data_IF_568327247814
#
_entry.id   IF_568327247814
#
_cell.length_a   1.000
_cell.length_b   1.000
_cell.length_c   1.000
_cell.angle_alpha   90.00
_cell.angle_beta   90.00
_cell.angle_gamma   90.00
#
_symmetry.space_group_name_H-M   'P 1'
#
loop_
_entity.id
_entity.type
_entity.pdbx_description
1 polymer ?
#
# COMPACT_ATOMS: atom_id res chain seq x y z
N UNK A 1 21.60 -25.76 1.96
CA UNK A 1 20.19 -25.07 2.05
C UNK A 1 19.70 -25.06 0.19
N UNK A 2 19.08 -25.14 -0.25
CA UNK A 2 18.84 -24.78 -2.20
C UNK A 2 17.16 -24.35 -2.56
N UNK A 3 17.17 -23.51 -3.29
CA UNK A 3 15.67 -23.01 -3.71
C UNK A 3 14.62 -24.19 -3.31
N UNK A 4 15.22 -25.40 -4.22
CA UNK A 4 14.17 -26.29 -4.40
C UNK A 4 13.72 -27.05 -3.49
N UNK A 5 14.38 -27.43 -2.23
CA UNK A 5 14.29 -27.42 -0.32
C UNK A 5 12.77 -26.51 -0.27
N UNK A 6 13.27 -25.03 -0.40
CA UNK A 6 12.52 -23.74 -0.11
C UNK A 6 11.21 -23.84 -1.10
N UNK A 7 10.78 -24.41 -1.67
CA UNK A 7 9.74 -24.12 -2.40
C UNK A 7 9.33 -25.43 -2.07
N UNK A 8 9.70 -26.28 -1.81
CA UNK A 8 9.28 -27.62 -1.55
C UNK A 8 8.31 -27.38 0.06
N UNK A 9 9.17 -26.74 0.48
CA UNK A 9 8.85 -26.06 2.47
C UNK A 9 7.61 -25.46 2.07
N UNK A 10 7.67 -24.05 1.24
CA UNK A 10 6.46 -23.20 1.16
C UNK A 10 5.44 -24.06 0.72
N UNK A 11 5.51 -24.67 -0.50
CA UNK A 11 4.29 -25.66 -1.24
C UNK A 11 3.25 -26.62 0.23
N UNK A 12 4.40 -27.18 1.00
CA UNK A 12 3.59 -28.24 2.32
C UNK A 12 3.46 -27.21 3.23
N UNK A 13 4.01 -25.63 3.48
CA UNK A 13 3.21 -24.79 4.52
C UNK A 13 2.02 -24.30 4.27
N UNK A 14 1.49 -24.22 2.76
CA UNK A 14 0.72 -23.29 1.78
C UNK A 14 -0.21 -24.77 2.10
N UNK A 15 -0.53 -26.16 1.84
CA UNK A 15 -1.16 -27.21 1.48
C UNK A 15 -1.51 -27.81 2.58
N UNK A 16 -0.55 -27.79 3.74
CA UNK A 16 -0.08 -28.47 4.75
C UNK A 16 -0.20 -30.35 4.60
N UNK A 17 -0.58 -30.93 3.56
CA UNK A 17 -0.67 -31.82 2.74
C UNK A 17 0.88 -32.09 1.84
N UNK A 18 1.67 -32.89 1.87
CA UNK A 18 2.86 -33.51 1.22
C UNK A 18 2.42 -34.00 -0.25
N UNK A 19 1.47 -34.79 -0.84
CA UNK A 19 0.98 -35.30 -1.74
C UNK A 19 0.05 -33.82 -2.85
N UNK A 20 -0.34 -33.31 -2.29
CA UNK A 20 -0.79 -31.73 -2.87
C UNK A 20 0.39 -30.95 -3.11
N UNK A 21 1.15 -30.40 -1.98
CA UNK A 21 2.72 -29.54 -2.30
C UNK A 21 3.33 -30.58 -3.20
N UNK A 22 3.41 -31.84 -3.64
CA UNK A 22 4.20 -32.62 -4.82
C UNK A 22 3.41 -32.28 -6.18
N UNK A 23 1.82 -32.19 -6.12
CA UNK A 23 1.66 -31.54 -7.26
C UNK A 23 2.00 -30.52 -7.58
N UNK A 24 2.52 -29.47 -6.82
CA UNK A 24 2.29 -27.98 -6.45
C UNK A 24 3.82 -27.93 -7.50
N UNK A 25 4.59 -28.39 -7.00
CA UNK A 25 5.90 -28.24 -7.20
C UNK A 25 6.18 -29.15 -8.31
N UNK A 26 5.58 -30.13 -9.34
CA UNK A 26 5.59 -31.24 -10.17
C UNK A 26 6.41 -32.02 -9.72
N UNK A 27 6.50 -32.86 -8.79
CA UNK A 27 7.60 -33.81 -8.72
C UNK A 27 7.40 -34.98 -7.72
N UNK A 28 7.58 -35.88 -7.35
CA UNK A 28 7.00 -36.67 -6.43
C UNK A 28 7.13 -36.69 -4.84
N UNK A 29 6.01 -37.46 -3.62
CA UNK A 29 5.87 -37.19 -2.90
C UNK A 29 6.89 -37.27 -1.93
N UNK A 30 7.55 -39.10 -2.39
CA UNK A 30 9.02 -38.83 -1.44
C UNK A 30 9.98 -38.10 -2.06
N UNK A 31 10.04 -37.36 -2.89
CA UNK A 31 10.95 -36.47 -3.16
C UNK A 31 11.09 -35.15 -2.15
N UNK A 32 9.52 -34.74 -2.39
CA UNK A 32 9.42 -33.73 -1.80
C UNK A 32 9.80 -33.95 -0.02
N UNK A 33 8.68 -35.36 0.76
CA UNK A 33 9.52 -35.74 1.97
C UNK A 33 10.97 -35.74 2.34
N UNK A 34 11.75 -35.81 1.11
CA UNK A 34 13.35 -36.24 1.29
C UNK A 34 13.84 -34.53 1.41
N UNK A 35 13.34 -33.52 0.13
CA UNK A 35 14.10 -32.37 0.48
C UNK A 35 13.59 -31.35 1.56
N UNK A 36 12.38 -31.75 2.49
CA UNK A 36 11.95 -30.97 3.49
C UNK A 36 12.81 -31.81 4.67
N UNK A 37 13.19 -33.05 4.89
CA UNK A 37 13.78 -33.58 5.61
C UNK A 37 15.65 -33.21 5.64
N UNK A 38 15.91 -33.42 4.39
CA UNK A 38 16.95 -32.41 4.35
C UNK A 38 17.58 -31.50 4.64
N UNK A 39 16.44 -30.60 4.18
CA UNK A 39 16.21 -28.85 4.78
C UNK A 39 16.32 -28.91 6.28
N UNK A 40 15.54 -29.88 7.34
CA UNK A 40 15.07 -29.63 8.63
C UNK A 40 16.65 -30.02 9.23
N UNK A 41 17.77 -31.33 8.75
CA UNK A 41 18.71 -31.93 8.90
C UNK A 41 19.82 -30.21 8.89
N UNK A 42 20.01 -29.59 8.02
CA UNK A 42 20.51 -29.03 7.51
C UNK A 42 20.53 -27.27 8.73
N UNK A 43 19.14 -27.18 8.96
CA UNK A 43 18.99 -26.15 9.85
C UNK A 43 19.04 -26.77 11.16
N UNK A 44 18.91 -27.67 11.46
CA UNK A 44 18.91 -28.21 12.78
C UNK A 44 17.52 -28.36 13.95
N UNK A 45 16.42 -28.08 13.04
CA UNK A 45 15.47 -27.55 13.56
C UNK A 45 14.40 -29.02 12.96
N UNK A 46 12.89 -28.26 13.76
CA UNK A 46 11.83 -29.82 13.03
C UNK A 46 11.23 -28.18 12.54
N UNK A 47 10.63 -27.94 10.97
CA UNK A 47 9.73 -27.52 10.43
C UNK A 47 8.30 -27.76 10.36
N UNK A 48 8.12 -29.24 10.46
CA UNK A 48 6.97 -29.82 10.32
C UNK A 48 6.68 -30.77 11.58
N UNK A 49 5.46 -30.55 12.60
CA UNK A 49 4.67 -31.83 13.02
C UNK A 49 4.20 -32.65 12.23
N UNK A 50 4.59 -34.16 12.03
CA UNK A 50 3.91 -34.84 11.46
C UNK A 50 3.24 -35.81 11.91
N UNK A 51 2.18 -36.36 11.94
CA UNK A 51 1.40 -37.58 11.99
C UNK A 51 0.62 -38.61 11.04
N UNK A 52 -0.05 -39.55 11.34
CA UNK A 52 -0.32 -40.89 10.34
C UNK A 52 -1.29 -39.28 9.62
N UNK A 53 -2.07 -38.79 10.26
CA UNK A 53 -3.51 -37.89 10.37
C UNK A 53 -3.50 -36.66 9.84
N UNK A 54 -2.24 -35.89 9.92
CA UNK A 54 -1.97 -34.74 9.85
C UNK A 54 -0.91 -34.19 9.72
N UNK A 55 -0.41 -32.93 8.73
CA UNK A 55 0.86 -32.21 8.78
C UNK A 55 0.59 -30.77 9.75
N UNK A 56 1.51 -30.00 10.67
CA UNK A 56 1.25 -29.11 11.06
C UNK A 56 2.43 -28.17 10.92
N UNK A 57 2.55 -27.57 10.98
CA UNK A 57 4.01 -26.32 10.97
C UNK A 57 4.54 -26.07 12.69
N UNK A 58 5.44 -26.37 13.28
CA UNK A 58 6.41 -25.95 14.27
C UNK A 58 6.31 -24.44 14.43
N UNK A 59 6.80 -23.84 15.51
CA UNK A 59 7.07 -22.44 15.80
C UNK A 59 8.30 -21.80 14.85
N UNK A 60 8.62 -22.89 14.70
CA UNK A 60 10.11 -22.46 13.71
C UNK A 60 9.77 -22.66 12.70
N UNK A 61 9.00 -23.52 12.03
CA UNK A 61 8.08 -23.52 10.35
C UNK A 61 7.68 -21.92 10.55
N UNK A 62 6.57 -21.72 11.18
CA UNK A 62 5.89 -20.43 10.90
C UNK A 62 6.85 -19.25 11.26
N UNK A 63 7.90 -18.80 11.51
CA UNK A 63 9.15 -17.93 11.59
C UNK A 63 9.92 -18.28 10.19
N UNK A 64 10.04 -19.32 9.80
CA UNK A 64 11.05 -19.82 8.39
C UNK A 64 9.93 -19.43 7.17
N UNK A 65 8.81 -19.60 7.05
CA UNK A 65 7.98 -18.48 6.15
C UNK A 65 8.59 -17.63 5.73
N UNK A 66 8.91 -16.36 6.21
CA UNK A 66 9.21 -14.99 5.67
C UNK A 66 10.37 -15.32 5.29
N UNK A 67 11.55 -15.72 5.91
CA UNK A 67 12.72 -16.27 5.34
C UNK A 67 12.94 -16.34 4.11
N UNK A 68 12.27 -17.97 4.19
CA UNK A 68 12.14 -18.61 2.75
C UNK A 68 11.57 -17.96 1.55
N UNK A 69 10.57 -17.43 1.63
CA UNK A 69 9.77 -16.84 0.66
C UNK A 69 10.67 -15.24 -0.15
N UNK A 70 11.61 -15.41 0.84
CA UNK A 70 12.15 -13.81 0.70
C UNK A 70 13.69 -14.27 -0.16
N UNK A 71 13.99 -15.66 0.18
CA UNK A 71 15.30 -16.02 -0.44
C UNK A 71 14.93 -16.96 -1.84
N UNK A 72 13.69 -17.51 -1.97
CA UNK A 72 13.15 -17.96 -3.25
C UNK A 72 12.76 -16.75 -4.20
N UNK A 73 12.42 -15.64 -3.49
CA UNK A 73 11.54 -14.92 -4.30
C UNK A 73 13.09 -13.85 -4.96
N UNK A 74 14.04 -14.12 -3.84
CA UNK A 74 15.67 -12.75 -4.41
C UNK A 74 16.34 -13.80 -5.77
N UNK A 75 16.03 -15.26 -5.12
CA UNK A 75 17.09 -16.14 -6.27
C UNK A 75 16.02 -16.50 -7.92
N UNK A 76 14.94 -16.13 -7.86
CA UNK A 76 14.56 -15.88 -8.87
C UNK A 76 14.24 -14.59 -9.73
N UNK A 77 14.32 -13.31 -8.84
CA UNK A 77 14.49 -12.15 -8.99
C UNK A 77 16.17 -12.44 -9.99
N UNK A 78 17.32 -13.01 -9.17
CA UNK A 78 18.62 -12.89 -9.61
C UNK A 78 18.57 -13.82 -11.16
N UNK A 79 18.09 -14.82 -11.19
CA UNK A 79 18.01 -15.73 -12.45
C UNK A 79 17.29 -14.77 -13.88
N UNK A 80 16.31 -14.04 -13.67
CA UNK A 80 14.99 -13.28 -14.37
C UNK A 80 16.27 -11.56 -14.87
N UNK A 81 16.90 -11.43 -13.94
CA UNK A 81 17.96 -10.73 -14.26
C UNK A 81 19.00 -11.11 -15.43
N UNK A 82 19.55 -12.00 -15.07
CA UNK A 82 20.56 -12.92 -15.85
C UNK A 82 19.76 -13.04 -17.34
N UNK A 83 18.61 -13.62 -17.05
CA UNK A 83 18.00 -14.23 -18.60
C UNK A 83 17.73 -13.11 -19.85
N UNK A 84 18.89 -13.83 -20.68
CA UNK A 84 19.43 -12.62 -21.87
C UNK A 84 17.95 -12.37 -22.58
N UNK A 85 17.17 -12.86 -22.62
CA UNK A 85 15.95 -12.41 -23.44
C UNK A 85 15.04 -11.36 -23.38
N UNK A 86 15.41 -9.92 -23.99
CA UNK A 86 15.21 -8.99 -24.24
C UNK A 86 13.75 -8.51 -24.17
N UNK A 87 13.04 -9.54 -25.19
CA UNK A 87 11.97 -9.26 -25.53
C UNK A 87 10.60 -9.91 -25.13
N UNK A 88 10.59 -10.73 -24.35
CA UNK A 88 9.55 -11.75 -23.56
C UNK A 88 9.92 -11.03 -21.97
N UNK A 89 10.68 -10.27 -21.16
CA UNK A 89 11.24 -10.28 -19.78
C UNK A 89 9.77 -9.57 -19.18
N UNK A 90 9.01 -9.84 -18.32
CA UNK A 90 7.87 -9.63 -17.61
C UNK A 90 8.38 -8.59 -16.60
N UNK A 91 8.03 -7.29 -16.92
CA UNK A 91 8.14 -6.18 -16.12
C UNK A 91 7.19 -5.89 -15.27
N UNK A 92 7.69 -6.80 -13.89
CA UNK A 92 7.04 -6.83 -12.94
C UNK A 92 6.84 -5.66 -11.49
N UNK A 93 6.54 -4.78 -11.31
CA UNK A 93 6.49 -3.59 -9.89
C UNK A 93 5.58 -3.97 -8.94
N UNK A 94 5.87 -4.26 -7.80
CA UNK A 94 5.35 -4.74 -6.70
C UNK A 94 5.13 -2.99 -5.79
N UNK A 95 3.57 -2.65 -6.21
CA UNK A 95 3.14 -1.46 -5.90
C UNK A 95 2.31 -1.57 -4.53
N UNK A 96 2.70 -0.96 -3.43
CA UNK A 96 1.50 -1.15 -1.76
C UNK A 96 0.44 0.56 -2.07
N UNK A 97 -0.48 0.07 -1.84
CA UNK A 97 -1.84 1.46 -1.60
C UNK A 97 -2.46 0.94 -0.09
N UNK A 98 -2.76 1.98 0.86
CA UNK A 98 -3.17 2.18 1.40
C UNK A 98 -4.43 2.05 1.35
N UNK A 99 -5.48 2.96 0.41
CA UNK A 99 -6.75 3.08 0.35
C UNK A 99 -6.68 3.43 -1.39
N UNK A 100 -7.95 3.12 -1.56
CA UNK A 100 -8.64 3.37 -3.05
C UNK A 100 -8.32 4.43 -3.73
N UNK A 101 -8.23 5.62 -2.72
CA UNK A 101 -7.58 6.59 -3.71
C UNK A 101 -6.19 7.18 -4.12
N UNK A 102 -5.12 6.21 -3.69
CA UNK A 102 -3.76 6.13 -3.60
C UNK A 102 -3.67 4.76 -5.05
N UNK A 103 -4.85 4.20 -5.14
CA UNK A 103 -4.73 3.13 -5.80
C UNK A 103 -4.71 3.77 -7.38
N UNK A 104 -6.23 5.17 -7.65
CA UNK A 104 -6.67 5.41 -8.58
C UNK A 104 -5.22 6.42 -9.03
N UNK A 105 -5.30 7.71 -8.03
CA UNK A 105 -3.43 7.63 -8.33
C UNK A 105 -2.57 7.14 -9.00
N UNK A 106 -2.48 5.65 -8.54
CA UNK A 106 -1.62 4.57 -9.59
C UNK A 106 -1.78 4.78 -10.72
N UNK A 107 -3.62 4.59 -11.07
CA UNK A 107 -3.89 4.52 -12.45
C UNK A 107 -3.20 4.90 -13.74
N UNK A 108 -3.17 5.82 -13.42
CA UNK A 108 -2.68 7.04 -14.96
C UNK A 108 -1.16 6.48 -14.96
N UNK A 109 -0.39 6.65 -14.08
CA UNK A 109 1.13 5.97 -14.61
C UNK A 109 1.20 3.84 -14.84
N UNK A 110 0.46 3.41 -14.27
CA UNK A 110 0.34 1.95 -14.95
C UNK A 110 -0.20 2.10 -16.21
N UNK A 111 -0.89 2.98 -16.57
CA UNK A 111 -1.35 2.78 -18.51
C UNK A 111 -0.42 3.67 -19.31
N UNK A 112 0.45 4.59 -18.37
CA UNK A 112 1.40 4.82 -19.03
C UNK A 112 2.46 3.77 -19.43
N UNK A 113 2.83 3.08 -17.95
CA UNK A 113 3.78 2.62 -18.64
C UNK A 113 3.26 0.59 -18.83
N UNK A 114 2.34 0.69 -18.89
CA UNK A 114 1.64 -0.73 -20.16
C UNK A 114 1.81 -0.50 -21.45
N UNK A 115 1.42 0.98 -21.58
CA UNK A 115 1.39 0.89 -23.11
C UNK A 115 3.21 1.34 -23.50
N UNK A 116 4.29 1.81 -22.62
CA UNK A 116 5.32 1.82 -23.16
C UNK A 116 5.73 0.34 -23.13
N UNK A 117 5.74 -1.00 -22.28
CA UNK A 117 5.80 -2.05 -22.44
C UNK A 117 4.83 -3.09 -21.74
N UNK A 118 4.20 -3.63 -23.25
CA UNK A 118 3.52 -4.84 -23.26
C UNK A 118 3.63 -5.95 -22.18
N UNK A 119 4.44 -6.08 -21.85
CA UNK A 119 4.34 -7.28 -20.31
C UNK A 119 4.82 -6.30 -19.34
N UNK A 120 4.42 -5.17 -18.90
CA UNK A 120 4.71 -4.78 -17.45
C UNK A 120 3.27 -5.39 -16.90
N UNK A 121 3.44 -5.99 -15.60
CA UNK A 121 2.40 -6.76 -15.00
C UNK A 121 2.87 -6.02 -13.73
N UNK A 122 1.73 -4.78 -12.96
CA UNK A 122 1.73 -4.59 -11.47
C UNK A 122 1.40 -5.77 -10.60
N UNK A 123 2.14 -5.63 -9.69
CA UNK A 123 1.13 -6.26 -8.69
C UNK A 123 0.99 -5.55 -7.57
N UNK A 124 -0.37 -5.59 -7.06
CA UNK A 124 -0.99 -4.46 -5.81
C UNK A 124 -1.37 -4.77 -4.88
N UNK A 125 -0.40 -4.26 -3.54
CA UNK A 125 -1.24 -4.98 -2.32
C UNK A 125 -1.97 -3.73 -1.55
N UNK A 126 -2.76 -3.63 -1.38
CA UNK A 126 -3.31 -3.18 -0.23
C UNK A 126 -3.62 -3.39 0.89
N UNK A 127 -3.12 -2.46 2.02
CA UNK A 127 -3.00 -3.02 3.61
C UNK A 127 -2.54 -2.02 4.09
N UNK A 128 -3.06 -1.87 5.47
CA UNK A 128 -2.80 -0.87 6.62
C UNK A 128 -1.26 -0.32 6.55
N UNK A 129 -1.02 1.06 6.87
CA UNK A 129 0.57 1.46 6.43
C UNK A 129 1.38 1.13 6.76
N UNK A 130 1.27 1.09 8.50
CA UNK A 130 2.51 0.04 9.32
C UNK A 130 2.67 -1.15 8.23
N UNK A 131 1.89 -1.99 7.49
CA UNK A 131 1.93 -3.50 7.02
C UNK A 131 2.97 -3.15 5.68
N UNK A 132 2.24 -2.34 5.10
CA UNK A 132 3.07 -1.60 3.48
C UNK A 132 4.57 -1.50 3.91
N UNK A 133 4.83 -0.73 5.12
CA UNK A 133 6.30 -0.36 5.22
C UNK A 133 6.81 -1.40 5.88
N UNK A 134 6.72 -2.85 6.57
CA UNK A 134 7.60 -3.53 6.80
C UNK A 134 7.42 -4.75 5.39
N UNK A 135 6.83 -4.59 4.64
CA UNK A 135 6.72 -5.29 3.27
C UNK A 135 7.55 -4.72 2.40
N UNK A 136 7.90 -3.13 2.27
CA UNK A 136 8.76 -2.21 1.85
C UNK A 136 10.57 -2.40 2.12
N UNK A 137 10.53 -2.70 3.27
CA UNK A 137 11.64 -3.06 4.49
C UNK A 137 12.09 -4.52 3.60
N UNK A 138 11.27 -5.68 3.87
CA UNK A 138 11.69 -6.44 3.18
C UNK A 138 11.37 -7.20 2.07
N UNK A 139 11.66 -6.12 1.45
CA UNK A 139 11.77 -6.07 -0.46
C UNK A 139 10.58 -7.09 -0.87
N UNK A 140 9.61 -6.90 -0.01
CA UNK A 140 8.15 -7.37 -0.85
C UNK A 140 7.49 -6.53 -1.38
N UNK A 141 7.71 -5.21 -1.20
CA UNK A 141 7.36 -4.13 -2.47
C UNK A 141 8.60 -3.17 -2.47
N UNK A 142 8.35 -3.20 -3.87
CA UNK A 142 8.90 -1.81 -4.34
C UNK A 142 8.76 -0.34 -4.47
N UNK A 143 7.83 0.36 -3.92
CA UNK A 143 6.78 1.23 -4.32
C UNK A 143 5.79 1.00 -3.41
N UNK A 144 5.59 2.24 -2.47
CA UNK A 144 4.04 2.63 -1.69
C UNK A 144 3.73 3.98 -2.23
N UNK A 145 2.94 3.88 -3.00
CA UNK A 145 1.64 5.50 -2.54
C UNK A 145 1.47 6.18 -1.12
N UNK A 146 1.81 7.19 -0.89
CA UNK A 146 1.46 7.52 0.13
C UNK A 146 1.29 8.81 0.36
N UNK A 147 0.48 9.58 1.53
CA UNK A 147 0.94 10.78 1.89
C UNK A 147 1.89 11.29 2.93
N UNK A 148 2.44 12.76 2.52
CA UNK A 148 3.89 13.03 3.36
C UNK A 148 3.18 13.99 4.50
N UNK A 149 3.18 13.87 5.58
CA UNK A 149 3.45 15.64 6.22
C UNK A 149 4.63 16.49 6.10
N UNK A 150 4.74 17.69 6.60
CA UNK A 150 6.19 18.37 6.39
C UNK A 150 7.03 17.71 7.65
N UNK A 151 6.16 17.47 8.68
CA UNK A 151 7.21 17.04 10.16
C UNK A 151 7.43 15.42 9.85
N UNK A 152 6.97 14.52 8.96
CA UNK A 152 7.57 13.00 9.03
C UNK A 152 8.56 12.79 8.42
N UNK A 153 9.48 11.82 9.43
CA UNK A 153 11.05 11.66 8.28
C UNK A 153 10.48 10.43 9.03
N UNK A 154 10.72 10.10 7.28
CA UNK A 154 10.25 8.48 6.61
C UNK A 154 11.41 7.89 7.12
N UNK A 155 11.23 6.61 7.23
CA UNK A 155 12.17 5.14 7.53
C UNK A 155 12.36 4.68 6.43
N UNK A 156 11.72 5.13 5.10
CA UNK A 156 12.18 5.18 4.01
C UNK A 156 13.39 5.75 3.46
N UNK A 157 14.10 5.14 2.36
CA UNK A 157 15.79 6.05 1.86
C UNK A 157 15.20 6.63 0.82
N UNK A 158 14.24 6.86 0.68
CA UNK A 158 13.85 7.42 -0.36
C UNK A 158 12.37 8.14 -0.77
N UNK A 159 11.74 9.51 -0.25
CA UNK A 159 10.77 9.69 -1.05
C UNK A 159 10.50 10.52 -1.94
N UNK A 160 9.99 10.61 -3.13
CA UNK A 160 9.88 11.17 -4.52
C UNK A 160 8.46 11.84 -4.49
N UNK A 161 8.62 13.20 -4.26
CA UNK A 161 7.06 14.09 -3.82
C UNK A 161 6.57 13.79 -5.58
N UNK A 162 5.16 13.51 -5.51
CA UNK A 162 4.33 13.80 -6.92
C UNK A 162 3.43 15.17 -6.85
N UNK A 163 2.52 15.22 -5.72
CA UNK A 163 1.82 16.40 -6.36
C UNK A 163 1.19 16.93 -4.90
N UNK A 164 0.89 18.42 -4.31
CA UNK A 164 0.39 18.93 -3.53
C UNK A 164 -1.11 18.34 -3.16
N UNK A 165 -1.98 17.60 -2.07
CA UNK A 165 -3.27 17.73 -2.09
C UNK A 165 -3.67 18.27 -0.53
N UNK A 166 -4.35 19.60 -1.02
CA UNK A 166 -5.04 20.53 0.01
C UNK A 166 -5.62 19.69 1.27
N UNK A 167 -5.76 19.86 2.46
CA UNK A 167 -6.85 18.93 3.53
C UNK A 167 -8.12 19.76 3.01
N UNK A 168 -9.18 18.95 3.22
CA UNK A 168 -10.66 18.73 2.79
C UNK A 168 -11.45 19.07 3.83
N UNK A 169 -12.46 19.66 4.32
CA UNK A 169 -13.46 19.48 5.14
C UNK A 169 -14.68 18.59 4.04
N UNK A 170 -14.92 17.57 4.13
CA UNK A 170 -16.04 16.68 3.27
C UNK A 170 -17.06 16.39 4.34
N UNK A 171 -18.54 16.78 3.63
CA UNK A 171 -19.81 16.78 3.94
C UNK A 171 -20.84 16.37 3.33
N UNK A 172 -21.71 16.25 3.14
CA UNK A 172 -23.16 15.76 2.17
C UNK A 172 -23.63 16.97 1.43
N UNK A 173 -23.80 16.97 0.16
CA UNK A 173 -24.28 18.42 -0.63
C UNK A 173 -25.35 19.26 -0.16
N UNK A 174 -25.88 18.49 0.87
CA UNK A 174 -27.25 19.49 1.54
C UNK A 174 -26.75 19.84 2.59
N UNK A 175 -25.73 19.39 3.10
CA UNK A 175 -25.03 19.86 4.44
C UNK A 175 -25.06 21.55 4.52
N UNK A 176 -25.60 22.00 5.55
CA UNK A 176 -25.51 23.93 5.71
C UNK A 176 -24.14 24.37 5.19
N UNK A 177 -23.08 23.68 5.17
CA UNK A 177 -21.51 23.89 4.74
C UNK A 177 -21.33 24.50 3.56
N UNK A 178 -22.47 23.31 2.79
CA UNK A 178 -22.09 22.95 1.41
C UNK A 178 -22.32 24.04 0.35
N UNK A 179 -21.31 24.72 -0.53
CA UNK A 179 -21.43 25.65 -1.39
C UNK A 179 -20.18 27.01 -0.97
N UNK A 180 -19.96 26.54 0.07
CA UNK A 180 -19.04 27.43 0.97
C UNK A 180 -17.57 27.20 0.01
N UNK A 181 -17.24 28.86 -0.25
CA UNK A 181 -15.46 28.40 -0.82
C UNK A 181 -14.64 27.55 0.54
N UNK A 182 -14.21 28.39 1.36
CA UNK A 182 -13.51 28.10 2.43
C UNK A 182 -14.34 27.92 3.74
N UNK A 183 -14.10 27.23 5.06
CA UNK A 183 -14.21 27.05 6.04
C UNK A 183 -13.16 27.44 7.03
N UNK A 184 -12.97 27.82 8.34
CA UNK A 184 -13.15 28.15 9.66
C UNK A 184 -12.77 27.39 10.60
N UNK A 185 -11.75 26.27 11.24
CA UNK A 185 -12.35 25.14 11.96
C UNK A 185 -13.43 25.57 12.98
N UNK A 186 -13.46 27.05 13.43
CA UNK A 186 -14.42 27.13 14.45
C UNK A 186 -15.94 26.64 13.93
N UNK A 187 -16.22 26.89 12.56
CA UNK A 187 -17.29 26.24 11.99
C UNK A 187 -17.72 24.94 11.77
N UNK A 188 -16.97 24.12 12.00
CA UNK A 188 -17.33 22.92 12.83
C UNK A 188 -17.51 22.52 14.35
N UNK A 189 -17.06 23.48 15.02
CA UNK A 189 -17.78 23.39 16.44
C UNK A 189 -19.09 23.35 16.42
N UNK A 190 -19.35 22.12 17.58
CA UNK A 190 -20.40 21.53 17.97
C UNK A 190 -20.71 20.41 16.67
N UNK A 191 -20.38 20.53 15.92
CA UNK A 191 -20.65 19.40 14.82
C UNK A 191 -20.04 18.40 14.90
N UNK A 192 -20.85 17.12 14.97
CA UNK A 192 -20.76 15.70 14.99
C UNK A 192 -19.21 15.28 13.51
N UNK A 193 -17.85 15.24 13.98
CA UNK A 193 -17.10 15.18 13.12
C UNK A 193 -16.87 13.26 13.20
N UNK A 194 -16.18 12.94 12.01
CA UNK A 194 -15.96 11.55 11.83
C UNK A 194 -14.45 11.10 11.59
N UNK A 195 -13.91 10.52 12.89
CA UNK A 195 -12.25 10.64 12.80
C UNK A 195 -12.28 9.02 12.22
N UNK A 196 -10.84 8.79 11.28
CA UNK A 196 -10.23 7.47 11.29
C UNK A 196 -9.59 7.38 12.57
N UNK A 197 -9.83 5.83 12.79
CA UNK A 197 -8.67 4.94 14.04
C UNK A 197 -7.63 5.34 13.66
N UNK A 198 -7.31 5.76 15.28
CA UNK A 198 -5.43 6.05 14.74
C UNK A 198 -4.31 4.99 14.74
N UNK A 199 -5.02 3.93 14.61
CA UNK A 199 -4.19 2.69 14.27
C UNK A 199 -4.30 2.22 12.70
N UNK A 200 -5.31 2.77 11.92
CA UNK A 200 -5.25 3.22 10.73
C UNK A 200 -5.41 4.11 10.22
N UNK A 201 -4.59 5.25 10.78
CA UNK A 201 -4.37 6.74 10.29
C UNK A 201 -2.94 7.03 9.80
N UNK A 202 -2.65 7.00 8.61
CA UNK A 202 -1.16 7.59 9.24
C UNK A 202 -1.14 8.63 9.62
N UNK A 203 0.26 8.87 10.26
CA UNK A 203 0.72 9.89 11.10
C UNK A 203 0.61 11.38 10.53
N UNK A 204 0.75 11.47 9.50
CA UNK A 204 0.63 12.82 8.42
C UNK A 204 -1.11 13.43 8.68
N UNK A 205 -1.87 12.44 8.48
CA UNK A 205 -3.19 12.82 8.37
C UNK A 205 -3.37 12.93 9.92
N UNK A 206 -2.96 12.40 11.57
CA UNK A 206 -3.49 12.74 12.24
C UNK A 206 -2.77 13.86 12.94
N UNK A 207 -2.20 14.33 12.02
CA UNK A 207 -1.10 15.74 12.77
C UNK A 207 -2.51 16.62 12.39
N UNK A 208 -2.93 16.53 11.02
CA UNK A 208 -3.76 17.15 10.37
C UNK A 208 -4.86 17.64 11.40
N UNK A 209 -5.65 16.33 12.04
CA UNK A 209 -6.45 16.27 12.78
C UNK A 209 -6.45 17.20 14.23
N UNK A 210 -4.95 16.84 14.98
CA UNK A 210 -4.65 17.64 16.18
C UNK A 210 -4.74 18.72 15.65
N UNK A 211 -3.99 19.38 14.52
CA UNK A 211 -3.96 20.63 14.22
C UNK A 211 -5.28 21.29 14.13
N UNK A 212 -6.37 20.54 13.61
CA UNK A 212 -7.65 21.14 13.73
C UNK A 212 -8.29 21.33 14.93
N UNK A 213 -7.94 20.42 16.09
CA UNK A 213 -8.45 20.49 17.48
C UNK A 213 -9.61 19.31 17.51
N UNK A 214 -9.58 18.47 15.89
CA UNK A 214 -10.31 17.60 16.18
C UNK A 214 -10.75 16.84 17.28
N UNK A 215 -9.64 15.78 17.50
CA UNK A 215 -9.97 15.49 18.70
C UNK A 215 -10.09 15.34 19.80
N UNK A 216 -10.76 17.09 20.33
CA UNK A 216 -11.07 17.20 21.57
C UNK A 216 -12.32 17.96 21.15
N UNK A 217 -12.97 17.42 20.34
CA UNK A 217 -14.91 17.32 19.62
C UNK A 217 -14.86 16.26 20.67
N UNK A 218 -16.47 16.46 21.64
CA UNK A 218 -16.92 15.77 22.45
C UNK A 218 -17.82 14.98 21.44
N UNK A 219 -18.32 14.90 20.21
CA UNK A 219 -19.20 14.78 19.42
C UNK A 219 -18.41 13.59 17.92
N UNK A 220 -17.51 12.93 18.29
CA UNK A 220 -16.45 11.96 17.22
C UNK A 220 -17.37 10.45 17.23
N UNK A 221 -17.52 10.81 15.74
CA UNK A 221 -17.55 9.18 15.12
C UNK A 221 -16.26 8.38 14.75
N UNK A 222 -16.19 7.23 14.84
CA UNK A 222 -14.87 6.24 14.52
C UNK A 222 -15.05 5.53 13.39
N UNK A 223 -14.65 5.96 12.63
CA UNK A 223 -14.52 5.45 10.73
C UNK A 223 -13.08 3.97 10.97
N UNK A 224 -13.46 2.76 10.29
CA UNK A 224 -12.49 2.07 10.17
C UNK A 224 -11.30 2.48 9.25
N UNK A 225 -11.58 3.35 8.15
CA UNK A 225 -10.52 4.41 6.81
C UNK A 225 -11.60 4.89 6.21
N UNK A 226 -11.24 5.64 5.15
CA UNK A 226 -11.34 6.90 4.54
C UNK A 226 -12.81 6.53 3.58
N UNK A 227 -13.14 5.37 3.56
CA UNK A 227 -14.13 4.95 2.67
C UNK A 227 -15.31 4.55 3.66
N UNK A 228 -15.28 4.38 4.93
CA UNK A 228 -16.32 4.43 5.82
C UNK A 228 -16.24 5.57 6.44
N UNK A 229 -15.49 6.49 6.37
CA UNK A 229 -15.80 7.75 6.34
C UNK A 229 -16.62 8.51 6.09
N UNK A 230 -16.04 8.54 4.69
CA UNK A 230 -17.27 9.02 3.37
C UNK A 230 -18.37 8.30 3.76
N UNK A 231 -18.73 7.35 3.46
CA UNK A 231 -19.93 6.82 3.47
C UNK A 231 -20.75 7.23 4.57
N UNK A 232 -19.92 7.40 6.12
CA UNK A 232 -21.12 8.34 7.31
C UNK A 232 -21.13 9.45 6.67
N UNK A 233 -20.22 10.23 6.28
CA UNK A 233 -20.61 11.71 5.87
C UNK A 233 -21.76 11.77 4.75
N UNK A 234 -21.79 10.80 3.66
CA UNK A 234 -23.07 10.64 2.87
C UNK A 234 -24.03 10.31 3.25
N UNK A 235 -24.07 9.35 4.19
CA UNK A 235 -25.18 9.13 5.45
C UNK A 235 -25.78 10.41 6.01
N UNK A 236 -25.36 11.49 6.03
CA UNK A 236 -25.40 12.52 6.91
C UNK A 236 -25.23 12.59 8.57
N UNK A 237 -24.48 11.80 9.01
CA UNK A 237 -23.91 11.00 9.83
C UNK A 237 -22.89 12.37 10.99
N UNK A 238 -21.76 12.99 9.82
CA UNK A 238 -20.91 14.44 10.39
C UNK A 238 -20.23 14.68 9.32
N UNK A 239 -19.50 15.10 9.16
CA UNK A 239 -18.48 15.84 8.52
C UNK A 239 -17.12 15.17 8.87
N UNK A 240 -15.83 14.98 7.70
CA UNK A 240 -14.84 14.00 7.83
C UNK A 240 -13.80 15.66 7.01
N UNK A 241 -12.41 15.09 7.79
CA UNK A 241 -11.95 15.84 7.08
C UNK A 241 -10.45 15.12 6.65
N UNK A 242 -10.13 15.44 4.99
CA UNK A 242 -8.93 14.52 4.36
C UNK A 242 -8.43 14.91 3.21
N UNK A 243 -7.09 14.86 2.69
CA UNK A 243 -6.32 15.24 1.79
C UNK A 243 -7.39 15.39 0.29
N UNK A 244 -7.30 16.02 -0.26
CA UNK A 244 -7.83 16.18 -1.86
C UNK A 244 -7.17 15.26 -2.74
N UNK A 245 -7.31 14.26 -2.50
CA UNK A 245 -6.41 13.01 -3.59
C UNK A 245 -6.92 13.18 -5.40
N UNK A 246 -5.88 13.23 -6.30
CA UNK A 246 -5.73 13.26 -7.45
C UNK A 246 -7.26 11.97 -7.90
N UNK A 247 -8.20 12.42 -8.41
CA UNK A 247 -9.29 11.32 -9.47
C UNK A 247 -10.32 11.77 -7.93
N UNK A 248 -10.10 11.91 -6.96
CA UNK A 248 -11.09 11.88 -6.01
C UNK A 248 -12.40 12.63 -6.43
N UNK A 249 -13.42 11.89 -7.58
CA UNK A 249 -14.99 12.84 -6.89
C UNK A 249 -16.07 12.05 -6.85
N UNK A 250 -16.56 12.14 -5.80
CA UNK A 250 -17.98 11.65 -5.49
C UNK A 250 -19.45 12.90 -5.50
N UNK A 251 -20.57 12.10 -6.25
CA UNK A 251 -21.29 13.21 -6.90
C UNK A 251 -21.97 13.54 -5.63
N UNK A 252 -22.36 12.72 -4.51
CA UNK A 252 -23.16 12.89 -3.32
C UNK A 252 -21.89 13.49 -2.86
N UNK A 253 -20.72 14.18 -2.13
CA UNK A 253 -19.99 14.54 -1.45
C UNK A 253 -19.45 16.86 -1.97
N UNK A 254 -19.76 16.81 -0.94
CA UNK A 254 -19.08 18.22 -1.33
C UNK A 254 -17.79 18.41 -0.62
N UNK A 255 -16.40 19.16 -1.34
CA UNK A 255 -15.18 19.34 -0.44
C UNK A 255 -14.81 20.66 -0.51
N UNK A 256 -14.70 21.17 1.12
CA UNK A 256 -14.57 22.71 0.79
C UNK A 256 -13.44 22.77 1.58
N UNK A 257 -12.79 23.78 1.28
CA UNK A 257 -11.66 24.10 1.91
C UNK A 257 -11.48 24.53 3.32
N UNK A 258 -10.32 24.03 4.16
CA UNK A 258 -10.41 24.45 5.27
C UNK A 258 -9.29 25.65 5.39
N UNK A 259 -9.46 26.56 5.89
CA UNK A 259 -8.57 27.87 6.06
C UNK A 259 -7.50 27.74 7.08
N UNK A 260 -6.07 28.36 6.66
CA UNK A 260 -5.10 27.45 7.76
C UNK A 260 -4.23 26.26 7.90
N UNK A 261 -5.04 25.48 6.86
CA UNK A 261 -3.91 24.66 6.62
C UNK A 261 -3.03 24.43 5.77
N UNK A 262 -1.61 24.03 5.78
CA UNK A 262 -1.43 23.83 4.69
C UNK A 262 -1.45 21.95 4.07
N UNK A 263 -1.09 22.01 2.38
CA UNK A 263 -1.14 20.72 1.73
C UNK A 263 -0.60 19.61 2.46
N UNK A 264 -0.47 18.15 2.35
CA UNK A 264 -0.03 17.12 1.95
C UNK A 264 0.42 16.74 1.00
N UNK A 265 1.59 16.14 1.09
CA UNK A 265 2.71 15.90 -0.39
C UNK A 265 2.21 14.36 -0.73
N UNK A 266 1.41 14.02 -1.67
CA UNK A 266 1.04 12.90 -2.21
C UNK A 266 2.96 12.16 -2.77
N UNK A 267 3.05 11.36 -2.70
CA UNK A 267 4.38 11.02 -3.09
C UNK A 267 4.51 9.36 -2.97
N UNK A 268 6.09 8.89 -3.51
CA UNK A 268 6.52 7.48 -3.66
C UNK A 268 7.45 7.50 -2.68
N UNK A 269 6.99 6.25 -1.49
CA UNK A 269 8.10 6.03 -0.52
C UNK A 269 8.96 4.38 -1.42
N UNK A 270 10.02 4.02 -1.46
CA UNK A 270 10.68 3.16 -1.88
C UNK A 270 12.56 3.05 -1.83
N UNK A 271 12.60 1.85 -1.69
CA UNK A 271 14.16 1.90 -1.00
C UNK A 271 15.00 2.96 -2.46
N UNK A 272 16.27 2.61 -2.44
CA UNK A 272 17.10 3.25 -3.49
C UNK A 272 17.13 2.43 -4.55
N UNK A 273 16.20 2.56 -5.74
CA UNK A 273 16.11 2.33 -7.24
C UNK A 273 17.26 2.46 -8.14
N UNK A 274 17.25 1.33 -8.89
CA UNK A 274 18.13 1.09 -9.92
C UNK A 274 17.75 2.09 -10.99
N UNK A 275 18.57 2.75 -11.88
CA UNK A 275 18.06 2.59 -13.32
C UNK A 275 18.18 1.52 -14.14
N UNK A 276 17.21 1.95 -14.85
CA UNK A 276 16.54 0.42 -16.30
C UNK A 276 15.86 -0.49 -15.41
N UNK A 277 15.45 -0.26 -14.28
CA UNK A 277 14.65 -1.34 -13.61
C UNK A 277 13.38 -0.98 -14.01
N UNK A 278 11.86 -1.65 -13.91
CA UNK A 278 10.83 -1.01 -14.15
C UNK A 278 10.26 -0.49 -13.13
N UNK A 279 10.77 -0.77 -11.52
CA UNK A 279 10.07 0.31 -10.67
C UNK A 279 11.01 1.83 -10.51
N UNK A 280 12.10 1.86 -11.03
CA UNK A 280 12.77 3.40 -11.60
C UNK A 280 12.25 4.16 -12.07
N UNK A 281 11.99 3.05 -13.54
CA UNK A 281 11.11 3.88 -14.38
C UNK A 281 9.43 4.10 -13.90
N UNK A 282 9.03 3.58 -13.28
CA UNK A 282 7.86 3.83 -12.87
C UNK A 282 7.33 5.10 -12.07
N UNK A 283 8.56 4.93 -10.89
CA UNK A 283 8.69 6.60 -10.33
C UNK A 283 9.30 7.72 -11.30
N UNK A 284 9.78 7.18 -12.34
CA UNK A 284 10.31 8.63 -13.30
C UNK A 284 9.01 9.02 -13.48
N UNK A 285 8.13 7.91 -14.15
CA UNK A 285 6.51 8.63 -15.31
C UNK A 285 6.03 9.28 -14.14
N UNK A 286 5.38 8.47 -12.92
CA UNK A 286 4.76 8.80 -11.84
C UNK A 286 6.10 10.92 -11.87
N UNK A 287 6.37 11.13 -11.56
CA UNK A 287 6.60 12.18 -11.34
C UNK A 287 6.82 13.13 -12.48
N UNK A 288 6.99 12.90 -13.26
CA UNK A 288 6.58 13.32 -14.79
C UNK A 288 5.34 13.69 -15.23
N UNK A 289 4.27 12.86 -15.07
CA UNK A 289 2.84 13.11 -15.01
C UNK A 289 2.55 13.86 -14.12
N UNK A 290 2.81 13.72 -12.69
CA UNK A 290 2.45 14.80 -11.55
C UNK A 290 2.88 15.92 -11.71
N UNK A 291 4.08 16.31 -12.38
CA UNK A 291 4.63 17.77 -12.21
C UNK A 291 3.74 18.45 -12.76
N UNK A 292 2.63 18.44 -13.41
CA UNK A 292 1.79 19.86 -13.72
C UNK A 292 0.41 18.94 -13.48
N UNK A 293 0.01 18.46 -12.33
CA UNK A 293 -1.24 17.83 -12.02
C UNK A 293 -1.21 18.91 -10.94
N UNK A 294 -2.57 19.64 -11.00
CA UNK A 294 -3.49 20.38 -10.17
C UNK A 294 -4.65 20.00 -9.63
N UNK A 295 -5.04 20.13 -8.77
CA UNK A 295 -5.75 19.50 -7.32
C UNK A 295 -7.23 20.15 -8.29
N UNK A 296 -8.33 19.87 -8.90
CA UNK A 296 -9.28 20.39 -10.13
C UNK A 296 -10.15 21.14 -8.73
N UNK A 297 -10.38 20.86 -7.63
CA UNK A 297 -10.73 22.18 -6.87
C UNK A 297 -10.00 23.61 -6.50
N UNK A 298 -9.15 23.63 -6.83
CA UNK A 298 -8.03 24.62 -6.67
C UNK A 298 -8.06 25.84 -7.81
N UNK A 299 -9.66 26.47 -7.86
CA UNK A 299 -9.67 26.95 -9.02
C UNK A 299 -9.30 28.69 -8.85
N UNK A 300 -8.64 28.58 -7.88
CA UNK A 300 -7.97 30.02 -7.08
C UNK A 300 -6.89 30.71 -7.93
N UNK A 301 -6.13 29.80 -8.57
CA UNK A 301 -5.21 29.91 -9.31
C UNK A 301 -5.30 30.05 -10.92
N UNK A 302 -6.17 31.00 -11.30
CA UNK A 302 -6.72 31.48 -12.76
C UNK A 302 -6.34 32.72 -12.90
N UNK A 303 -5.41 32.79 -13.51
CA UNK A 303 -4.93 34.19 -13.80
C UNK A 303 -3.98 33.87 -14.05
#
# INVERSE_FOLDING_TARGET
MNTTQLECFLAVAETLNFSKAAEMVNISQPAVSHQISSLEAELGVRLFLRTNKSVQLTKEGLIFIGDAETIVRTAMNSIHRLSTNIKEKKRTVAIGVHNQYELDAAVPVMNIIGKMYPNFEPEITMMPFKSLDNLLEENKLQIIFAIKSENETAKAECFTALCECPVMLICRKDDELSGRKSININDINGRRVILIKRHKCPDAAMEGYMKLGLPNNSNVLLADGCEAAFAMAKAGLGVTAFPMMPYMNDSELEYIRIDGLAPVLLGLYSKKLIKGEPAFEFVTEAKKFYKNYRCPIDKTKTV
#
